data_IF_668068595190
#
_entry.id   IF_668068595190
#
_cell.length_a   1.000
_cell.length_b   1.000
_cell.length_c   1.000
_cell.angle_alpha   90.00
_cell.angle_beta   90.00
_cell.angle_gamma   90.00
#
_symmetry.space_group_name_H-M   'P 1'
#
loop_
_entity.id
_entity.type
_entity.pdbx_description
1 polymer ?
#
# COMPACT_ATOMS: atom_id res chain seq x y z
N UNK A 1 27.37 -3.52 -14.69
CA UNK A 1 26.10 -3.69 -14.33
C UNK A 1 26.37 -3.53 -12.54
N UNK A 2 27.87 -3.60 -12.30
CA UNK A 2 28.22 -3.36 -10.53
C UNK A 2 28.55 -2.41 -10.36
N UNK A 3 27.63 -1.19 -10.84
CA UNK A 3 27.93 0.48 -10.84
C UNK A 3 26.86 0.55 -9.92
N UNK A 4 25.78 0.06 -9.60
CA UNK A 4 24.83 0.08 -8.73
C UNK A 4 25.16 0.04 -7.24
N UNK A 5 26.53 -0.76 -6.42
CA UNK A 5 26.92 -1.18 -5.60
C UNK A 5 28.67 -0.36 -5.51
N UNK A 6 28.72 0.85 -6.47
CA UNK A 6 29.89 1.66 -6.52
C UNK A 6 31.31 1.57 -6.83
N UNK A 7 30.78 -0.05 -7.63
CA UNK A 7 32.10 -0.43 -8.81
C UNK A 7 31.83 0.18 -9.81
N UNK A 8 32.79 0.55 -10.74
CA UNK A 8 32.93 1.29 -11.81
C UNK A 8 33.05 0.01 -13.10
N UNK A 9 33.06 0.72 -13.90
CA UNK A 9 33.19 -0.19 -15.60
C UNK A 9 34.73 -1.07 -15.29
N UNK A 10 35.45 -0.18 -15.13
CA UNK A 10 36.99 -0.54 -14.71
C UNK A 10 37.10 -1.24 -13.59
N UNK A 11 36.42 -1.25 -12.64
CA UNK A 11 36.53 -1.91 -11.20
C UNK A 11 35.96 -3.48 -11.66
N UNK A 12 34.36 -3.75 -12.43
CA UNK A 12 34.13 -4.71 -13.08
C UNK A 12 34.95 -5.31 -13.98
N UNK A 13 35.53 -5.07 -14.69
CA UNK A 13 36.23 -5.85 -15.70
C UNK A 13 37.77 -6.09 -15.03
N UNK A 14 38.51 -5.88 -14.19
CA UNK A 14 39.37 -6.34 -13.30
C UNK A 14 39.16 -7.31 -12.19
N UNK A 15 37.66 -7.03 -11.50
CA UNK A 15 36.83 -8.07 -10.66
C UNK A 15 36.46 -9.60 -11.34
N UNK A 16 36.39 -9.75 -12.94
CA UNK A 16 35.74 -10.21 -13.75
C UNK A 16 37.19 -10.91 -13.94
N UNK A 17 38.51 -10.18 -14.36
CA UNK A 17 39.10 -11.28 -14.72
C UNK A 17 40.00 -11.95 -13.36
N UNK A 18 40.16 -11.48 -12.04
CA UNK A 18 40.13 -11.86 -11.04
C UNK A 18 39.96 -13.00 -10.74
N UNK A 19 38.58 -13.28 -11.04
CA UNK A 19 37.58 -14.05 -10.58
C UNK A 19 37.58 -15.51 -11.90
N UNK A 20 37.98 -15.14 -12.71
CA UNK A 20 38.83 -16.08 -13.95
C UNK A 20 40.05 -16.95 -13.79
N UNK A 21 41.02 -16.08 -13.28
CA UNK A 21 42.15 -16.44 -13.06
C UNK A 21 42.33 -17.43 -11.91
N UNK A 22 41.00 -17.04 -10.91
CA UNK A 22 41.16 -17.82 -9.21
C UNK A 22 42.24 -16.59 -8.35
N UNK A 23 43.67 -16.81 -9.02
CA UNK A 23 44.13 -16.11 -8.07
C UNK A 23 45.46 -14.88 -9.48
N UNK A 24 45.78 -13.83 -8.94
CA UNK A 24 46.55 -13.45 -10.23
C UNK A 24 46.82 -12.12 -9.23
N UNK A 25 48.58 -11.84 -10.12
CA UNK A 25 49.80 -10.84 -9.40
C UNK A 25 48.91 -9.66 -10.71
N UNK A 26 49.64 -8.59 -9.74
CA UNK A 26 49.50 -7.15 -10.53
C UNK A 26 49.82 -7.01 -11.98
N UNK A 27 50.88 -7.87 -12.58
CA UNK A 27 51.37 -7.89 -13.71
C UNK A 27 50.39 -8.66 -15.13
N UNK A 28 49.65 -9.83 -14.55
CA UNK A 28 48.68 -10.40 -15.19
C UNK A 28 47.24 -9.59 -15.47
N UNK A 29 46.82 -8.98 -14.30
CA UNK A 29 45.78 -8.05 -14.30
C UNK A 29 46.18 -6.45 -14.88
N UNK A 30 47.56 -6.14 -15.13
CA UNK A 30 47.65 -5.31 -16.29
C UNK A 30 47.71 -5.79 -17.44
N UNK A 31 48.03 -6.96 -17.83
CA UNK A 31 48.00 -7.24 -19.22
C UNK A 31 46.37 -7.80 -19.30
N UNK A 32 45.61 -8.35 -18.75
CA UNK A 32 44.21 -8.62 -19.19
C UNK A 32 43.14 -7.24 -19.47
N UNK A 33 43.36 -6.44 -18.35
CA UNK A 33 42.52 -5.68 -18.30
C UNK A 33 43.07 -4.29 -19.36
N UNK A 34 44.44 -4.39 -19.46
CA UNK A 34 44.80 -2.77 -20.60
C UNK A 34 45.23 -1.86 -19.62
N UNK A 35 45.25 -2.27 -18.20
CA UNK A 35 45.14 -0.94 -17.44
C UNK A 35 46.90 -0.70 -17.02
N UNK A 36 47.05 0.99 -16.54
CA UNK A 36 48.50 0.96 -15.88
C UNK A 36 48.50 0.24 -15.27
N UNK A 37 50.23 -0.20 -14.67
CA UNK A 37 50.25 -0.82 -13.18
C UNK A 37 49.97 -0.13 -11.67
N UNK A 38 49.74 1.52 -11.50
CA UNK A 38 49.09 2.05 -10.76
C UNK A 38 47.91 1.82 -10.33
N UNK A 39 47.46 1.58 -11.43
CA UNK A 39 45.61 1.74 -11.41
C UNK A 39 45.35 0.14 -11.22
N UNK A 40 45.78 -0.80 -11.73
CA UNK A 40 45.67 -2.30 -11.21
C UNK A 40 45.85 -2.21 -9.55
N UNK A 41 47.37 -1.59 -9.45
CA UNK A 41 47.51 -1.87 -7.83
C UNK A 41 46.29 -0.89 -7.22
N UNK A 42 46.06 0.36 -7.06
CA UNK A 42 45.10 0.75 -6.47
C UNK A 42 43.51 0.24 -6.53
N UNK A 43 43.50 -0.67 -8.06
CA UNK A 43 41.80 -1.18 -8.15
C UNK A 43 41.86 -2.66 -7.33
N UNK A 44 42.71 -3.10 -7.00
CA UNK A 44 43.00 -4.57 -6.30
C UNK A 44 43.44 -4.18 -4.79
N UNK A 45 43.62 -2.96 -4.50
CA UNK A 45 43.84 -2.47 -3.47
C UNK A 45 42.28 -2.22 -2.27
N UNK A 46 41.74 -1.40 -3.38
CA UNK A 46 40.40 -1.47 -3.04
C UNK A 46 39.78 -2.68 -2.38
N UNK A 47 39.65 -3.56 -3.51
CA UNK A 47 38.98 -4.85 -3.25
C UNK A 47 39.13 -5.80 -2.09
N UNK A 48 40.82 -5.48 -1.44
CA UNK A 48 41.20 -5.67 -0.46
C UNK A 48 40.53 -5.53 0.36
N UNK A 49 40.20 -3.52 0.52
CA UNK A 49 39.47 -2.87 1.73
C UNK A 49 38.08 -3.22 1.75
N UNK A 50 37.09 -3.47 0.52
CA UNK A 50 35.95 -3.74 0.20
C UNK A 50 35.69 -5.20 0.80
N UNK A 51 36.54 -6.44 0.77
CA UNK A 51 36.52 -7.45 1.54
C UNK A 51 35.87 -8.29 -0.05
N UNK A 52 36.36 -7.85 -1.50
CA UNK A 52 36.57 -8.39 -2.32
C UNK A 52 37.38 -9.76 -2.90
N UNK A 53 38.68 -9.32 -2.72
CA UNK A 53 39.99 -9.51 -2.95
C UNK A 53 40.62 -10.35 -1.48
N UNK A 54 41.48 -11.13 -1.12
CA UNK A 54 42.54 -11.36 -0.33
C UNK A 54 43.75 -11.20 -0.90
N UNK A 55 44.72 -10.75 -0.24
CA UNK A 55 46.24 -10.81 -0.81
C UNK A 55 46.73 -11.92 0.03
N UNK A 56 47.23 -12.47 -1.01
CA UNK A 56 48.50 -13.53 0.22
C UNK A 56 49.85 -12.98 0.53
N UNK A 57 50.50 -12.94 1.48
CA UNK A 57 51.78 -13.11 2.09
C UNK A 57 53.07 -13.74 1.24
N UNK A 58 52.94 -14.62 0.40
CA UNK A 58 54.42 -15.17 -0.45
C UNK A 58 54.54 -14.28 -1.42
N UNK A 59 55.69 -14.14 -1.99
CA UNK A 59 56.52 -13.79 -2.97
C UNK A 59 56.43 -14.84 -4.51
N UNK A 60 56.41 -14.01 -5.71
CA UNK A 60 55.06 -13.27 -5.96
C UNK A 60 53.99 -12.94 -5.10
N UNK A 61 53.39 -11.54 -5.08
CA UNK A 61 52.07 -11.23 -3.94
C UNK A 61 51.43 -11.57 -4.85
N UNK A 62 50.06 -12.67 -4.66
CA UNK A 62 48.50 -12.75 -5.63
C UNK A 62 47.50 -12.33 -4.79
N UNK A 63 46.64 -11.84 -5.34
CA UNK A 63 45.18 -12.08 -4.72
C UNK A 63 44.58 -12.62 -5.43
N UNK A 64 43.48 -12.86 -4.44
CA UNK A 64 42.01 -14.17 -4.97
C UNK A 64 40.87 -13.24 -4.53
N UNK A 65 40.48 -13.59 -5.23
CA UNK A 65 39.26 -12.79 -5.63
C UNK A 65 38.23 -13.64 -4.31
N UNK A 66 37.46 -13.10 -3.74
CA UNK A 66 36.38 -13.72 -2.65
C UNK A 66 35.19 -14.06 -3.70
N UNK A 67 34.59 -15.37 -3.25
CA UNK A 67 33.36 -15.97 -4.12
C UNK A 67 32.44 -14.14 -4.16
N UNK A 68 31.52 -14.24 -5.64
CA UNK A 68 30.86 -13.39 -5.81
C UNK A 68 29.71 -13.17 -4.89
N UNK A 69 28.86 -14.55 -4.29
CA UNK A 69 27.79 -14.66 -4.05
C UNK A 69 28.34 -14.03 -2.29
N UNK A 70 29.17 -14.25 -1.72
CA UNK A 70 29.67 -13.65 -0.47
C UNK A 70 29.94 -12.27 0.00
N UNK A 71 30.92 -11.68 -1.72
CA UNK A 71 31.63 -10.72 -1.58
C UNK A 71 30.51 -9.45 -2.01
N UNK A 72 29.94 -9.55 -3.12
CA UNK A 72 28.99 -8.91 -3.45
C UNK A 72 27.95 -8.79 -2.71
N UNK A 73 27.29 -9.40 -2.27
CA UNK A 73 26.22 -9.64 -1.18
C UNK A 73 26.73 -8.96 0.06
N UNK A 74 27.94 -8.58 0.49
CA UNK A 74 28.57 -7.90 1.66
C UNK A 74 28.28 -6.36 1.08
N UNK A 75 28.86 -5.97 0.03
CA UNK A 75 28.42 -5.00 -0.52
C UNK A 75 27.09 -4.70 -0.29
N UNK A 76 26.30 -4.86 -1.37
CA UNK A 76 24.94 -4.95 -1.36
C UNK A 76 24.17 -4.39 -0.13
N UNK A 77 24.30 -5.46 0.77
CA UNK A 77 23.70 -5.37 2.52
C UNK A 77 24.46 -4.04 3.23
N UNK A 78 26.00 -3.62 2.86
CA UNK A 78 26.11 -2.50 3.33
C UNK A 78 25.72 -1.43 2.55
N UNK A 79 25.15 -1.52 1.75
CA UNK A 79 24.88 -0.17 0.62
C UNK A 79 23.18 0.31 0.93
N UNK A 80 22.61 -1.07 1.18
CA UNK A 80 21.22 -0.87 1.89
C UNK A 80 21.11 -0.19 3.37
N UNK A 81 22.08 -0.40 3.78
CA UNK A 81 22.25 -0.45 5.38
C UNK A 81 22.57 1.38 5.35
N UNK A 82 23.54 2.18 4.21
CA UNK A 82 24.04 3.52 4.38
C UNK A 82 22.44 3.81 3.15
N UNK A 83 21.97 3.13 3.06
CA UNK A 83 20.51 3.73 1.85
C UNK A 83 19.37 4.01 3.38
N UNK A 84 19.59 3.05 4.17
CA UNK A 84 18.79 3.25 5.37
C UNK A 84 19.35 4.33 6.27
N UNK A 85 20.84 4.42 6.63
CA UNK A 85 20.69 5.24 7.42
C UNK A 85 20.35 6.18 6.94
N UNK A 86 20.45 7.25 5.00
CA UNK A 86 19.87 8.30 5.04
C UNK A 86 18.44 8.73 4.65
N UNK A 87 17.85 7.41 4.92
CA UNK A 87 16.51 7.22 5.10
C UNK A 87 16.36 7.80 6.64
N UNK A 88 16.82 7.64 7.49
CA UNK A 88 16.46 7.87 8.89
C UNK A 88 17.28 9.16 9.07
N UNK A 89 18.49 9.55 8.50
CA UNK A 89 18.61 11.24 8.29
C UNK A 89 17.92 11.97 7.67
N UNK A 90 17.26 11.72 6.54
CA UNK A 90 16.17 12.46 6.04
C UNK A 90 14.57 13.14 7.09
N UNK A 91 14.26 11.51 7.93
CA UNK A 91 13.26 11.60 8.92
C UNK A 91 13.87 12.82 9.81
N UNK A 92 14.72 12.77 10.48
CA UNK A 92 15.37 13.33 11.45
C UNK A 92 15.46 15.13 10.80
N UNK A 93 16.03 15.08 9.55
CA UNK A 93 15.81 16.59 8.71
C UNK A 93 14.43 17.13 8.56
N UNK A 94 13.41 16.14 8.56
CA UNK A 94 12.25 16.49 8.37
C UNK A 94 11.37 16.86 9.71
N UNK A 95 11.84 16.01 10.92
CA UNK A 95 11.53 16.75 12.13
C UNK A 95 11.69 18.09 12.48
N UNK A 96 13.41 18.50 12.34
CA UNK A 96 13.84 19.80 12.15
C UNK A 96 13.38 20.37 11.51
N UNK A 97 12.62 20.12 10.30
CA UNK A 97 12.38 21.08 9.25
C UNK A 97 10.83 21.78 9.42
N UNK A 98 10.08 20.44 9.98
CA UNK A 98 8.34 20.68 10.64
C UNK A 98 8.90 21.48 11.65
N UNK A 99 9.67 21.55 13.27
CA UNK A 99 9.79 22.46 13.80
C UNK A 99 10.40 23.71 13.59
N UNK A 100 11.19 23.83 12.61
CA UNK A 100 11.46 25.35 12.10
C UNK A 100 10.51 25.86 11.30
N UNK A 101 9.51 25.47 10.59
CA UNK A 101 8.89 25.75 9.91
C UNK A 101 7.27 26.00 10.79
N UNK A 102 7.31 26.08 11.84
CA UNK A 102 6.27 25.45 12.49
C UNK A 102 5.68 26.94 13.33
N UNK A 103 6.27 28.23 12.54
CA UNK A 103 5.38 29.43 12.62
C UNK A 103 5.25 30.61 11.31
N UNK A 104 5.36 30.37 10.05
CA UNK A 104 4.73 30.60 8.58
C UNK A 104 3.02 30.34 9.54
N UNK A 105 2.64 31.50 9.40
CA UNK A 105 1.28 31.60 10.35
C UNK A 105 0.69 30.02 10.45
N UNK A 106 -0.51 29.69 11.26
CA UNK A 106 -1.36 28.53 11.72
C UNK A 106 -2.35 28.58 10.62
N UNK A 107 -3.21 29.44 10.48
CA UNK A 107 -4.11 29.56 9.25
C UNK A 107 -3.64 29.24 7.75
N UNK A 108 -2.31 28.92 7.37
CA UNK A 108 -1.78 28.06 6.33
C UNK A 108 -1.62 26.59 6.38
N UNK A 109 -1.36 26.16 7.77
CA UNK A 109 -1.64 24.63 7.56
C UNK A 109 -3.28 23.80 7.72
N UNK A 110 -4.49 24.37 7.80
CA UNK A 110 -5.36 24.33 7.35
C UNK A 110 -6.50 25.46 6.82
N UNK A 111 -6.31 25.05 5.16
CA UNK A 111 -7.18 25.88 4.51
C UNK A 111 -8.89 25.67 4.29
N UNK A 112 -9.21 26.18 4.14
CA UNK A 112 -10.60 26.08 4.21
C UNK A 112 -11.47 26.40 2.37
N UNK A 113 -11.54 25.31 2.38
CA UNK A 113 -12.06 25.43 0.84
C UNK A 113 -13.65 25.24 0.62
N UNK A 114 -14.33 26.14 0.03
CA UNK A 114 -15.90 26.73 -0.47
C UNK A 114 -15.84 26.50 -1.18
N UNK A 115 -17.77 25.92 -1.54
CA UNK A 115 -18.25 25.55 -2.99
C UNK A 115 -17.68 24.04 -3.25
N UNK A 116 -19.01 23.31 -3.76
CA UNK A 116 -19.53 22.13 -4.36
C UNK A 116 -18.21 21.83 -5.05
N UNK A 117 -18.35 23.17 -6.22
CA UNK A 117 -17.57 22.53 -7.36
C UNK A 117 -16.08 22.93 -7.27
N UNK A 118 -15.26 23.13 -6.43
CA UNK A 118 -13.87 24.17 -5.56
C UNK A 118 -13.40 22.74 -5.04
N UNK A 119 -14.60 21.92 -3.96
CA UNK A 119 -14.18 20.92 -3.05
C UNK A 119 -13.80 19.34 -3.83
N UNK A 120 -14.79 19.55 -5.10
CA UNK A 120 -15.07 18.41 -5.89
C UNK A 120 -13.66 18.32 -6.75
N UNK A 121 -13.39 19.48 -6.91
CA UNK A 121 -12.06 19.49 -7.99
C UNK A 121 -10.69 19.57 -7.36
N UNK A 122 -10.32 19.75 -5.62
CA UNK A 122 -9.63 19.73 -4.68
C UNK A 122 -9.75 18.11 -5.10
N UNK A 123 -10.47 17.91 -4.11
CA UNK A 123 -10.68 16.25 -4.01
C UNK A 123 -10.14 15.34 -5.33
N UNK A 124 -10.83 15.93 -6.76
CA UNK A 124 -10.08 14.86 -8.18
C UNK A 124 -8.48 15.67 -8.13
N UNK A 125 -8.04 16.51 -7.70
CA UNK A 125 -6.93 16.90 -8.21
C UNK A 125 -5.94 16.34 -7.07
N UNK A 126 -6.05 16.42 -5.89
CA UNK A 126 -5.67 15.09 -4.67
C UNK A 126 -5.12 13.99 -4.80
N UNK A 127 -6.56 12.74 -5.71
CA UNK A 127 -6.49 12.06 -5.73
C UNK A 127 -5.20 11.82 -7.32
N UNK A 128 -5.55 12.31 -8.40
CA UNK A 128 -4.02 12.51 -9.05
C UNK A 128 -3.35 12.85 -8.87
N UNK A 129 -2.72 13.74 -7.97
CA UNK A 129 -1.25 13.85 -7.32
C UNK A 129 -0.99 12.82 -6.25
N UNK A 130 -1.43 12.05 -6.08
CA UNK A 130 -1.30 10.86 -4.91
C UNK A 130 0.04 9.80 -5.46
N UNK A 131 0.96 9.55 -4.96
CA UNK A 131 2.26 8.94 -5.52
C UNK A 131 2.27 7.40 -4.80
N UNK A 132 1.92 7.20 -3.68
CA UNK A 132 1.95 6.03 -2.93
C UNK A 132 1.03 5.41 -2.45
N UNK A 133 0.07 6.17 -1.73
CA UNK A 133 -1.19 5.46 -1.52
C UNK A 133 -2.34 6.21 -1.12
N UNK A 134 -3.36 6.22 -1.24
CA UNK A 134 -4.91 7.06 -1.26
C UNK A 134 -5.31 6.34 0.06
N UNK A 135 -5.71 7.35 1.32
CA UNK A 135 -6.34 6.54 2.81
C UNK A 135 -7.86 7.27 2.60
N UNK A 136 -8.62 6.72 3.34
CA UNK A 136 -10.19 7.57 3.53
C UNK A 136 -10.77 6.62 4.35
N UNK A 137 -11.84 7.47 5.11
CA UNK A 137 -13.07 7.02 5.74
C UNK A 137 -14.23 7.54 4.89
N UNK A 138 -14.72 6.70 4.08
CA UNK A 138 -15.78 6.44 3.36
C UNK A 138 -17.26 6.46 4.44
N UNK A 139 -18.11 7.52 4.64
CA UNK A 139 -19.40 7.52 5.28
C UNK A 139 -20.43 8.63 4.65
N UNK A 140 -21.54 8.46 4.54
CA UNK A 140 -22.36 9.53 3.82
C UNK A 140 -22.51 10.72 5.18
N UNK A 141 -22.69 11.56 4.61
CA UNK A 141 -23.92 12.05 3.65
C UNK A 141 -22.33 12.39 2.41
N UNK A 142 -23.12 11.82 1.19
CA UNK A 142 -22.50 12.28 -0.14
C UNK A 142 -22.64 13.14 -0.77
N UNK A 143 -21.86 14.04 -1.61
CA UNK A 143 -21.85 15.27 -2.46
C UNK A 143 -23.25 15.25 -3.35
N UNK A 144 -23.16 13.53 -4.15
CA UNK A 144 -24.19 13.33 -4.96
C UNK A 144 -24.75 11.96 -4.59
N UNK A 145 -26.30 11.79 -4.33
CA UNK A 145 -26.47 9.87 -3.91
C UNK A 145 -25.94 9.24 -4.77
N UNK A 146 -25.93 9.39 -5.94
CA UNK A 146 -25.23 8.54 -7.64
C UNK A 146 -24.11 8.75 -7.39
N UNK A 147 -23.45 8.87 -6.68
CA UNK A 147 -22.15 8.25 -6.78
C UNK A 147 -21.70 7.25 -6.18
N UNK A 148 -22.65 6.58 -5.91
CA UNK A 148 -22.42 5.26 -5.28
C UNK A 148 -23.12 4.17 -6.67
N UNK A 149 -23.04 4.78 -7.67
CA UNK A 149 -23.85 3.53 -8.95
C UNK A 149 -22.56 4.15 -9.96
N UNK A 150 -22.19 4.64 -9.85
CA UNK A 150 -20.59 4.70 -10.94
C UNK A 150 -19.38 5.23 -10.52
N UNK A 151 -18.21 3.88 -10.96
CA UNK A 151 -16.98 3.97 -9.86
C UNK A 151 -16.48 5.53 -10.36
N UNK A 152 -15.55 5.99 -9.45
CA UNK A 152 -14.47 6.87 -9.64
C UNK A 152 -13.52 6.64 -10.46
N UNK A 153 -13.90 7.32 -11.46
CA UNK A 153 -13.00 7.10 -12.83
C UNK A 153 -11.17 7.69 -12.35
N UNK A 154 -10.58 8.38 -11.56
CA UNK A 154 -10.01 9.16 -11.37
C UNK A 154 -9.13 7.88 -10.69
N UNK A 155 -10.07 7.23 -9.41
CA UNK A 155 -9.66 5.84 -8.63
C UNK A 155 -9.30 4.89 -9.52
N UNK A 156 -10.32 4.57 -10.21
CA UNK A 156 -9.83 3.40 -11.15
C UNK A 156 -8.13 3.72 -11.94
N UNK A 157 -8.03 4.98 -12.24
CA UNK A 157 -6.76 5.19 -13.31
C UNK A 157 -5.68 5.07 -11.90
N UNK A 158 -5.89 5.36 -10.81
CA UNK A 158 -4.40 5.24 -9.51
C UNK A 158 -4.35 3.78 -9.64
N UNK A 159 -5.23 3.35 -9.28
CA UNK A 159 -5.10 2.21 -8.53
C UNK A 159 -4.32 0.96 -9.77
N UNK A 160 -4.65 1.97 -10.89
CA UNK A 160 -3.68 0.94 -12.15
C UNK A 160 -2.57 1.81 -12.04
N UNK A 161 -2.35 2.60 -11.65
CA UNK A 161 -1.00 3.31 -11.92
C UNK A 161 -0.41 2.48 -10.76
N UNK A 162 -1.21 1.83 -9.61
CA UNK A 162 -0.21 1.05 -8.89
C UNK A 162 -0.16 2.03 -7.36
N UNK A 163 -1.29 2.96 -7.42
CA UNK A 163 -1.32 3.35 -5.81
C UNK A 163 -2.07 2.71 -5.32
N UNK A 164 -2.01 2.35 -3.73
CA UNK A 164 -2.64 1.71 -3.14
C UNK A 164 -3.73 2.75 -2.48
N UNK A 165 -4.52 2.03 -2.53
CA UNK A 165 -6.18 2.85 -2.28
C UNK A 165 -6.29 1.50 -0.97
N UNK A 166 -6.62 2.27 0.32
CA UNK A 166 -7.45 2.04 1.67
C UNK A 166 -8.12 2.23 2.27
N UNK A 167 -9.68 2.04 2.11
CA UNK A 167 -10.62 2.29 2.72
C UNK A 167 -11.21 2.12 3.78
N UNK A 168 -11.91 2.67 4.08
CA UNK A 168 -13.09 2.19 5.47
C UNK A 168 -14.09 2.85 5.44
N UNK A 169 -15.19 1.85 5.16
CA UNK A 169 -16.34 2.47 4.98
C UNK A 169 -16.95 2.02 5.80
N UNK A 170 -17.88 2.84 6.37
CA UNK A 170 -18.91 3.25 7.26
C UNK A 170 -20.12 2.19 7.33
N UNK A 171 -20.00 1.71 8.48
CA UNK A 171 -21.52 0.82 9.17
C UNK A 171 -22.84 1.47 8.66
N UNK A 172 -22.72 2.50 8.26
CA UNK A 172 -24.03 3.27 7.72
C UNK A 172 -23.74 3.31 6.00
N UNK A 173 -22.83 2.96 5.62
CA UNK A 173 -23.22 2.57 4.26
C UNK A 173 -24.32 1.18 3.79
N UNK A 174 -23.74 0.06 4.47
CA UNK A 174 -24.67 -1.01 4.20
C UNK A 174 -25.94 -0.88 3.93
N UNK A 175 -26.86 0.34 4.90
CA UNK A 175 -28.37 0.73 4.05
C UNK A 175 -28.50 1.68 2.84
N UNK A 176 -27.28 1.88 2.14
CA UNK A 176 -27.17 2.64 1.17
C UNK A 176 -28.10 1.47 -0.54
N UNK A 177 -28.37 2.03 -1.24
CA UNK A 177 -28.45 1.01 -2.87
C UNK A 177 -27.16 1.35 -3.47
N UNK A 178 -26.81 0.31 -4.07
CA UNK A 178 -25.82 0.63 -4.83
C UNK A 178 -24.28 0.47 -4.27
N UNK A 179 -24.15 0.81 -3.14
CA UNK A 179 -23.02 0.97 -2.19
C UNK A 179 -21.87 -0.94 -2.34
N UNK A 180 -22.62 -1.82 -2.56
CA UNK A 180 -21.98 -3.19 -2.64
C UNK A 180 -21.28 -2.73 -4.41
N UNK A 181 -21.63 -3.11 -5.19
CA UNK A 181 -21.45 -2.91 -6.46
C UNK A 181 -20.20 -1.57 -6.56
N UNK A 182 -20.09 -0.91 -5.89
CA UNK A 182 -19.49 0.31 -5.73
C UNK A 182 -18.26 -0.35 -5.42
N UNK A 183 -17.86 -0.77 -4.06
CA UNK A 183 -17.28 -1.99 -3.47
C UNK A 183 -16.59 -2.68 -4.32
N UNK A 184 -17.32 -3.49 -4.69
CA UNK A 184 -16.88 -4.68 -5.73
C UNK A 184 -15.81 -3.99 -6.87
N UNK A 185 -16.38 -3.35 -7.49
CA UNK A 185 -15.31 -2.42 -8.60
C UNK A 185 -14.35 -2.15 -7.74
N UNK A 186 -14.11 -1.17 -6.82
CA UNK A 186 -12.85 -1.13 -6.38
C UNK A 186 -11.97 -2.57 -6.15
N UNK A 187 -12.38 -2.96 -5.46
CA UNK A 187 -11.30 -4.31 -4.67
C UNK A 187 -11.66 -5.41 -6.00
N UNK A 188 -11.80 -4.97 -7.30
CA UNK A 188 -11.41 -5.54 -8.39
C UNK A 188 -10.09 -5.24 -8.81
N UNK A 189 -10.37 -4.12 -8.69
CA UNK A 189 -9.43 -3.13 -8.79
C UNK A 189 -7.58 -3.02 -8.47
N UNK A 190 -7.88 -3.80 -7.17
CA UNK A 190 -6.78 -3.62 -6.11
C UNK A 190 -7.33 -2.82 -4.98
N UNK A 191 -8.65 -1.89 -4.34
CA UNK A 191 -9.01 -1.42 -3.61
C UNK A 191 -8.46 -2.45 -2.65
N UNK A 192 -7.97 -1.77 -1.40
CA UNK A 192 -8.07 -2.16 0.12
C UNK A 192 -9.71 -1.34 0.83
N UNK A 193 -10.75 -2.25 0.89
CA UNK A 193 -11.86 -2.05 1.61
C UNK A 193 -11.91 -2.75 2.74
N UNK A 194 -12.08 -2.32 3.91
CA UNK A 194 -12.76 -2.47 5.34
C UNK A 194 -13.99 -1.95 5.80
N UNK A 195 -14.40 -2.59 6.97
CA UNK A 195 -15.93 -2.03 7.49
C UNK A 195 -15.17 -1.44 9.12
N UNK A 196 -15.89 -0.70 9.32
CA UNK A 196 -16.32 -0.39 10.92
C UNK A 196 -17.08 0.93 10.81
N UNK A 197 -17.41 1.48 12.03
CA UNK A 197 -17.82 2.50 12.41
C UNK A 197 -16.33 3.92 12.57
N UNK A 198 -16.90 4.85 11.62
CA UNK A 198 -15.27 5.93 11.92
C UNK A 198 -15.97 6.94 11.94
N UNK A 199 -15.24 7.94 12.69
CA UNK A 199 -15.91 9.30 13.05
C UNK A 199 -16.07 10.02 12.47
N UNK A 200 -16.06 10.26 11.21
CA UNK A 200 -15.40 11.36 10.19
C UNK A 200 -15.19 10.82 8.84
N UNK A 201 -15.76 11.70 7.32
CA UNK A 201 -15.46 11.74 6.15
C UNK A 201 -13.92 12.02 6.28
N UNK A 202 -13.16 11.04 5.42
CA UNK A 202 -11.68 11.34 5.34
C UNK A 202 -11.21 10.86 4.17
N UNK A 203 -10.55 12.27 3.74
CA UNK A 203 -9.20 11.26 2.78
C UNK A 203 -7.59 11.92 2.57
N UNK A 204 -7.27 11.22 2.66
CA UNK A 204 -5.58 11.53 3.18
C UNK A 204 -4.84 10.72 1.65
N UNK A 205 -3.89 11.73 0.81
CA UNK A 205 -3.20 11.55 -0.06
C UNK A 205 -1.79 11.36 0.69
N UNK A 206 -0.97 10.04 0.34
CA UNK A 206 0.06 9.93 1.12
C UNK A 206 0.37 10.20 2.33
N UNK A 207 1.66 11.14 2.77
CA UNK A 207 1.68 11.52 4.02
C UNK A 207 1.68 13.15 4.02
N UNK A 208 1.16 13.46 2.97
CA UNK A 208 1.09 15.19 2.90
C UNK A 208 0.01 16.05 2.26
N UNK A 209 -0.86 15.41 2.50
CA UNK A 209 -2.60 16.46 2.61
C UNK A 209 -3.90 15.51 3.14
N UNK A 210 -4.47 16.10 3.61
CA UNK A 210 -5.83 15.32 4.11
C UNK A 210 -7.07 15.96 3.67
N UNK A 211 -8.29 16.28 3.45
CA UNK A 211 -9.51 16.45 3.06
C UNK A 211 -10.87 16.06 3.97
N UNK A 212 -11.19 16.74 4.82
CA UNK A 212 -12.20 16.80 5.62
C UNK A 212 -13.80 17.66 5.21
N UNK A 213 -14.43 17.19 4.92
CA UNK A 213 -15.76 17.59 4.56
C UNK A 213 -16.34 18.44 5.61
N UNK A 214 -16.44 19.24 5.44
CA UNK A 214 -17.30 20.57 6.31
C UNK A 214 -18.86 19.85 6.13
N UNK A 215 -19.59 19.34 7.09
CA UNK A 215 -21.06 19.22 6.98
C UNK A 215 -21.44 19.92 8.03
N UNK A 216 -22.46 20.84 8.46
CA UNK A 216 -23.27 21.12 8.84
C UNK A 216 -25.16 20.23 9.31
N UNK A 217 -24.26 20.55 10.41
CA UNK A 217 -26.43 19.60 10.61
C UNK A 217 -27.77 20.73 9.68
N UNK A 218 -28.05 19.64 8.90
CA UNK A 218 -28.87 20.13 7.99
C UNK A 218 -28.39 20.13 6.38
N UNK A 219 -27.42 19.81 5.94
CA UNK A 219 -27.01 20.06 4.74
C UNK A 219 -27.00 19.01 4.39
N UNK A 220 -27.81 18.86 3.02
CA UNK A 220 -27.57 17.90 2.26
C UNK A 220 -26.48 17.48 1.33
N UNK A 221 -25.47 18.58 1.13
CA UNK A 221 -24.25 18.83 0.08
C UNK A 221 -23.06 19.56 0.79
N UNK A 222 -21.87 18.38 0.32
CA UNK A 222 -20.70 19.15 1.05
C UNK A 222 -20.42 20.80 0.49
N UNK A 223 -20.69 21.25 1.49
CA UNK A 223 -20.29 23.06 0.86
C UNK A 223 -19.26 23.75 0.67
N UNK A 224 -18.15 22.89 1.90
CA UNK A 224 -16.64 23.11 2.34
C UNK A 224 -16.26 21.94 2.60
N UNK A 225 -14.91 22.18 2.65
CA UNK A 225 -14.04 20.84 3.11
C UNK A 225 -12.51 21.67 3.52
N UNK A 226 -11.94 21.17 5.26
CA UNK A 226 -10.83 21.45 5.49
C UNK A 226 -9.67 20.38 4.51
N UNK A 227 -8.83 21.62 3.82
CA UNK A 227 -7.57 20.90 3.39
C UNK A 227 -6.59 21.06 4.85
N UNK A 228 -5.75 19.97 5.22
CA UNK A 228 -4.97 19.78 5.96
C UNK A 228 -3.55 19.41 5.66
N UNK A 229 -3.00 20.23 5.42
CA UNK A 229 -1.20 20.26 5.29
C UNK A 229 -0.64 19.36 6.02
N UNK A 230 1.04 19.40 5.61
CA UNK A 230 1.81 18.43 6.96
C UNK A 230 2.07 18.76 7.94
N UNK A 231 1.83 18.71 8.59
CA UNK A 231 1.46 19.25 10.25
C UNK A 231 1.04 18.09 11.13
N UNK A 232 1.26 18.28 12.97
CA UNK A 232 0.91 17.29 13.65
C UNK A 232 -0.60 16.77 13.68
N UNK A 233 -1.33 18.21 13.22
CA UNK A 233 -2.84 17.13 13.19
C UNK A 233 -2.79 16.64 11.53
N UNK A 234 -2.37 16.81 10.98
CA UNK A 234 -2.23 15.38 9.70
C UNK A 234 -1.57 14.49 10.13
N UNK A 235 -0.82 14.19 11.14
CA UNK A 235 0.23 13.02 11.47
C UNK A 235 -0.58 12.15 12.59
N UNK A 236 -1.86 12.97 13.32
CA UNK A 236 -2.46 12.52 14.16
C UNK A 236 -3.64 12.08 13.24
N UNK A 237 -3.88 12.44 11.96
CA UNK A 237 -5.28 11.60 11.75
C UNK A 237 -4.44 10.38 10.62
N UNK A 238 -3.41 10.85 10.48
CA UNK A 238 -2.72 9.33 9.91
C UNK A 238 -2.70 8.41 10.74
N UNK A 239 -2.25 8.85 12.10
CA UNK A 239 -2.07 7.55 13.16
C UNK A 239 -3.44 7.04 13.37
N UNK A 240 -4.86 8.03 13.27
CA UNK A 240 -5.97 7.64 13.56
C UNK A 240 -6.33 6.75 12.23
N UNK A 241 -6.47 6.68 11.28
CA UNK A 241 -6.53 5.96 10.20
C UNK A 241 -5.82 4.39 10.63
N UNK A 242 -4.38 4.20 11.00
CA UNK A 242 -4.07 3.50 11.07
C UNK A 242 -4.58 2.68 12.01
N UNK A 243 -4.80 3.15 12.96
CA UNK A 243 -5.69 2.13 14.52
C UNK A 243 -6.66 2.20 14.42
N UNK A 244 -7.71 2.41 12.97
CA UNK A 244 -9.23 2.13 12.33
C UNK A 244 -8.84 0.87 11.65
N UNK A 245 -7.63 1.33 11.38
CA UNK A 245 -7.25 0.08 10.19
C UNK A 245 -7.52 -1.19 10.52
N UNK A 246 -6.29 -1.23 11.80
CA UNK A 246 -6.20 -2.85 12.12
C UNK A 246 -7.27 -3.21 13.12
N UNK A 247 -8.79 -2.19 13.38
CA UNK A 247 -9.27 -3.18 14.42
C UNK A 247 -10.65 -3.39 13.50
N UNK A 248 -11.06 -2.93 12.05
CA UNK A 248 -11.25 -2.80 11.00
C UNK A 248 -11.62 -4.46 10.04
N UNK A 249 -13.03 -4.69 10.53
CA UNK A 249 -13.34 -6.08 9.13
C UNK A 249 -12.91 -5.79 7.88
N UNK A 250 -11.89 -6.67 7.21
CA UNK A 250 -11.67 -6.85 5.96
C UNK A 250 -13.40 -7.04 4.89
N UNK A 251 -13.79 -6.34 4.05
CA UNK A 251 -14.42 -7.06 2.55
C UNK A 251 -13.73 -7.63 1.99
N UNK A 252 -13.75 -9.13 1.88
CA UNK A 252 -13.48 -9.89 1.41
C UNK A 252 -14.38 -10.55 0.35
N UNK A 253 -14.13 -10.36 -0.96
CA UNK A 253 -15.22 -11.74 -2.20
C UNK A 253 -14.11 -12.22 -2.33
N UNK A 254 -14.18 -13.67 -2.55
CA UNK A 254 -13.22 -14.76 -3.09
C UNK A 254 -13.48 -14.10 -4.59
N UNK A 255 -12.56 -13.16 -5.08
CA UNK A 255 -12.51 -13.35 -6.50
C UNK A 255 -11.43 -14.59 -6.95
N UNK A 256 -11.92 -15.26 -7.76
CA UNK A 256 -11.45 -16.91 -8.22
C UNK A 256 -10.14 -16.13 -8.66
N UNK A 257 -8.68 -16.88 -7.41
CA UNK A 257 -7.56 -17.29 -8.76
C UNK A 257 -7.38 -17.95 -9.71
N UNK A 258 -6.78 -17.44 -10.97
CA UNK A 258 -7.02 -18.58 -11.83
C UNK A 258 -6.03 -19.78 -11.85
N UNK A 259 -6.53 -20.56 -10.94
CA UNK A 259 -5.72 -21.58 -10.40
C UNK A 259 -6.63 -22.86 -9.64
N UNK A 260 -7.63 -21.88 -8.95
CA UNK A 260 -8.21 -22.70 -8.02
C UNK A 260 -9.28 -23.87 -8.21
N UNK A 261 -8.99 -25.18 -7.54
CA UNK A 261 -9.72 -26.77 -8.50
C UNK A 261 -11.69 -26.11 -8.23
N UNK A 262 -12.20 -27.04 -9.32
CA UNK A 262 -13.58 -27.19 -9.58
C UNK A 262 -14.64 -27.26 -8.27
N UNK A 263 -14.50 -26.47 -7.61
CA UNK A 263 -15.59 -27.20 -6.77
C UNK A 263 -16.06 -26.00 -5.93
N UNK A 264 -16.73 -24.65 -6.31
CA UNK A 264 -17.73 -23.54 -5.49
C UNK A 264 -18.51 -24.20 -4.38
N UNK A 265 -18.05 -24.13 -3.32
CA UNK A 265 -19.07 -24.40 -2.31
C UNK A 265 -20.23 -23.38 -2.12
N UNK A 266 -20.24 -22.31 -2.89
CA UNK A 266 -20.84 -21.19 -2.60
C UNK A 266 -20.85 -20.49 -4.05
N UNK A 267 -22.47 -20.21 -3.91
CA UNK A 267 -22.69 -19.57 -5.25
C UNK A 267 -22.55 -17.93 -5.04
N UNK A 268 -21.97 -17.09 -6.05
CA UNK A 268 -21.94 -15.92 -6.25
C UNK A 268 -22.96 -14.98 -5.22
N UNK A 269 -23.86 -15.34 -5.13
CA UNK A 269 -25.15 -14.77 -4.38
C UNK A 269 -24.95 -14.94 -2.91
N UNK A 270 -24.50 -16.16 -2.45
CA UNK A 270 -24.50 -16.61 -1.01
C UNK A 270 -23.08 -16.14 -0.88
N UNK A 271 -21.91 -16.11 -1.15
CA UNK A 271 -21.16 -15.06 -1.02
C UNK A 271 -21.15 -13.85 -0.67
N UNK A 272 -21.81 -12.92 -1.38
CA UNK A 272 -21.94 -11.71 -1.50
C UNK A 272 -23.08 -11.35 -0.10
N UNK A 273 -24.28 -12.44 0.20
CA UNK A 273 -25.06 -12.52 1.59
C UNK A 273 -23.79 -12.76 2.56
N UNK A 274 -22.86 -13.62 2.34
CA UNK A 274 -21.82 -13.72 3.70
C UNK A 274 -21.44 -12.63 3.87
N UNK A 275 -20.32 -11.62 2.58
CA UNK A 275 -19.73 -10.81 3.31
C UNK A 275 -20.34 -9.50 3.75
N UNK A 276 -21.58 -9.15 3.18
CA UNK A 276 -22.57 -8.26 3.46
C UNK A 276 -23.04 -8.40 5.42
N UNK A 277 -23.15 -10.02 5.75
CA UNK A 277 -23.57 -10.54 7.41
C UNK A 277 -22.39 -10.18 8.13
N UNK A 278 -21.14 -10.85 7.19
CA UNK A 278 -19.76 -10.34 8.38
C UNK A 278 -19.34 -8.98 8.37
N UNK A 279 -19.64 -8.25 7.38
CA UNK A 279 -19.72 -6.84 7.50
C UNK A 279 -21.00 -5.99 8.51
N UNK A 280 -21.70 -6.89 8.99
CA UNK A 280 -22.45 -6.73 10.46
C UNK A 280 -23.97 -5.70 9.34
N UNK A 281 -24.36 -5.90 7.93
CA UNK A 281 -25.50 -5.57 7.55
C UNK A 281 -26.69 -6.67 8.34
N UNK A 282 -27.70 -5.46 8.32
CA UNK A 282 -28.95 -6.47 8.96
C UNK A 282 -29.58 -7.12 7.84
N UNK A 283 -30.99 -8.21 8.03
CA UNK A 283 -30.97 -8.80 6.97
C UNK A 283 -32.18 -7.86 5.83
N UNK A 284 -32.47 -6.74 6.32
CA UNK A 284 -33.17 -5.33 5.54
C UNK A 284 -31.97 -4.74 4.60
N UNK A 285 -30.88 -4.55 5.41
CA UNK A 285 -29.90 -3.80 4.73
C UNK A 285 -29.47 -4.69 3.37
N UNK A 286 -29.16 -5.89 3.98
CA UNK A 286 -28.70 -6.65 2.99
C UNK A 286 -29.65 -7.41 1.80
N UNK A 287 -31.13 -7.39 2.09
CA UNK A 287 -31.96 -7.35 0.98
C UNK A 287 -31.92 -6.20 -0.05
N UNK A 288 -31.72 -5.09 0.85
CA UNK A 288 -31.33 -3.73 -0.17
C UNK A 288 -30.26 -3.58 -1.11
N UNK A 289 -29.10 -3.59 -0.73
CA UNK A 289 -28.15 -3.94 -1.40
C UNK A 289 -28.40 -5.24 -2.77
N UNK A 290 -28.68 -6.63 -2.69
CA UNK A 290 -29.00 -7.52 -3.03
C UNK A 290 -30.23 -7.18 -4.09
N UNK A 291 -31.20 -6.50 -3.79
CA UNK A 291 -32.62 -6.44 -4.98
C UNK A 291 -33.15 -7.43 -4.52
N UNK A 292 -33.15 -8.34 -3.22
CA UNK A 292 -34.17 -8.96 -2.58
C UNK A 292 -35.01 -8.56 -1.38
N UNK A 293 -36.38 -9.01 -0.85
CA UNK A 293 -36.73 -9.03 -0.03
C UNK A 293 -36.16 -9.80 1.21
N UNK A 294 -36.44 -9.00 2.51
CA UNK A 294 -35.81 -9.71 3.76
C UNK A 294 -36.10 -11.72 3.68
N UNK A 295 -37.58 -11.83 3.42
CA UNK A 295 -38.07 -13.05 3.23
C UNK A 295 -36.90 -14.04 2.34
N UNK A 296 -36.76 -13.37 1.05
CA UNK A 296 -35.61 -13.70 0.22
C UNK A 296 -33.89 -14.33 0.87
N UNK A 297 -33.61 -13.12 1.30
CA UNK A 297 -32.35 -13.03 2.19
C UNK A 297 -32.86 -14.25 3.60
N UNK A 298 -33.65 -14.37 4.35
CA UNK A 298 -33.84 -15.28 5.10
C UNK A 298 -33.82 -17.35 4.57
N UNK A 299 -34.37 -16.81 3.36
CA UNK A 299 -34.48 -18.26 2.53
C UNK A 299 -33.15 -18.09 2.00
N UNK A 300 -32.77 -17.35 1.89
CA UNK A 300 -30.98 -18.11 1.65
C UNK A 300 -30.20 -18.41 2.71
N UNK A 301 -30.18 -18.34 3.66
CA UNK A 301 -29.78 -18.09 4.93
C UNK A 301 -30.09 -19.76 5.50
N UNK A 302 -31.51 -19.83 5.93
CA UNK A 302 -31.95 -21.46 5.87
C UNK A 302 -31.46 -22.08 4.84
N UNK A 303 -31.49 -21.81 3.59
CA UNK A 303 -30.95 -23.17 2.86
C UNK A 303 -29.75 -23.14 3.02
N UNK A 304 -28.53 -22.47 3.26
CA UNK A 304 -27.30 -22.56 3.76
C UNK A 304 -26.74 -22.77 4.23
N UNK A 305 -27.52 -22.58 5.36
CA UNK A 305 -27.58 -23.29 7.23
C UNK A 305 -27.45 -25.21 6.51
N UNK A 306 -29.22 -25.38 6.10
CA UNK A 306 -29.53 -26.24 5.47
C UNK A 306 -28.37 -27.84 4.62
N UNK A 307 -27.61 -27.15 3.79
CA UNK A 307 -26.80 -27.62 2.81
C UNK A 307 -25.07 -27.61 3.95
N UNK A 308 -25.02 -26.90 5.15
CA UNK A 308 -24.19 -27.39 6.05
C UNK A 308 -24.52 -28.22 7.23
N UNK A 309 -25.71 -28.43 7.27
CA UNK A 309 -25.55 -29.12 8.94
C UNK A 309 -26.00 -28.45 10.21
N UNK A 310 -25.69 -26.78 9.85
CA UNK A 310 -25.74 -26.19 10.89
C UNK A 310 -26.82 -25.05 11.21
N UNK A 311 -27.61 -25.51 12.59
CA UNK A 311 -28.89 -25.14 13.05
C UNK A 311 -28.63 -23.70 13.62
N UNK A 312 -27.91 -22.38 13.79
CA UNK A 312 -27.82 -20.96 13.95
C UNK A 312 -27.33 -20.31 13.43
N UNK A 313 -27.56 -19.03 13.02
CA UNK A 313 -26.82 -18.11 11.96
C UNK A 313 -25.47 -17.65 12.73
N UNK A 314 -25.26 -18.11 14.28
CA UNK A 314 -24.02 -18.26 14.89
C UNK A 314 -23.41 -19.14 14.33
N UNK A 315 -23.19 -20.48 14.13
CA UNK A 315 -22.92 -21.48 13.77
C UNK A 315 -22.44 -21.53 12.05
N UNK A 316 -23.73 -20.70 11.50
CA UNK A 316 -22.99 -20.84 10.06
C UNK A 316 -21.99 -19.46 9.78
N UNK A 317 -21.92 -18.52 10.94
CA UNK A 317 -20.71 -17.64 10.52
C UNK A 317 -19.43 -18.56 11.56
N UNK A 318 -19.38 -19.32 12.18
CA UNK A 318 -18.27 -20.31 12.51
C UNK A 318 -18.33 -20.80 11.18
N UNK A 319 -18.70 -21.51 10.82
CA UNK A 319 -18.89 -22.16 9.80
C UNK A 319 -17.83 -21.50 8.13
N UNK A 320 -18.44 -21.03 8.15
CA UNK A 320 -18.09 -19.86 6.73
C UNK A 320 -16.46 -18.98 7.49
N UNK A 321 -16.27 -18.79 8.41
CA UNK A 321 -14.71 -18.44 9.10
C UNK A 321 -14.08 -19.58 9.29
N UNK A 322 -14.56 -20.94 9.39
CA UNK A 322 -13.41 -22.28 9.33
C UNK A 322 -12.99 -22.29 8.08
N UNK A 323 -14.06 -22.41 6.77
CA UNK A 323 -13.40 -22.54 5.44
C UNK A 323 -13.08 -21.41 4.63
N UNK A 324 -12.55 -20.26 5.42
CA UNK A 324 -12.03 -18.84 5.24
C UNK A 324 -13.20 -18.10 4.15
N UNK A 325 -14.38 -18.23 4.13
CA UNK A 325 -15.01 -17.38 3.45
C UNK A 325 -15.10 -16.13 3.98
N UNK A 326 -15.44 -15.92 5.15
CA UNK A 326 -15.51 -14.60 5.53
C UNK A 326 -13.57 -14.48 7.00
#
# INVERSE_FOLDING_TARGET
MLEAIGLGRQDEEVYDALVRRTQATVAEIVADCHLPPPSARRVLQSFVELGLATRSTGRPVRYVAVSPDSGLEAILRQRERELDDVRGHIRTLMDVYRAGTRFAHPGELIEVVSGREEVNHRWARMQQDTRVQMRGFDRPPYAAPQEHTEPNPVELQQLRNGVKYRVIYDTSVLELPGWLDDVMTGLQHGEQARIAAVPMKLGISDDRLAIIPLLRAGDSVVSASYLIHPSPLLDALIALFEALWERSRPVRFTAQEPGGEPGRELSQDEERLLTLLAAGATDKAAGRALGWSERTVQRHLTRLMGRLGVRTRFQLAMEATRRGWI
#
